data_IF_623983601889
#
_entry.id   IF_623983601889
#
_cell.length_a   1.000
_cell.length_b   1.000
_cell.length_c   1.000
_cell.angle_alpha   90.00
_cell.angle_beta   90.00
_cell.angle_gamma   90.00
#
_symmetry.space_group_name_H-M   'P 1'
#
loop_
_entity.id
_entity.type
_entity.pdbx_description
1 polymer ?
#
# COMPACT_ATOMS: atom_id res chain seq x y z
N UNK A 1 -16.83 -8.99 12.23
CA UNK A 1 -15.46 -9.05 11.78
C UNK A 1 -14.67 -10.38 13.00
N UNK A 2 -13.92 -10.76 12.89
CA UNK A 2 -13.30 -11.49 13.84
C UNK A 2 -11.86 -11.28 14.21
N UNK A 3 -11.15 -10.08 15.38
CA UNK A 3 -10.30 -9.78 15.35
C UNK A 3 -8.99 -10.98 16.51
N UNK A 4 -7.47 -10.16 16.31
CA UNK A 4 -6.66 -11.27 17.07
C UNK A 4 -7.33 -11.23 18.58
N UNK A 5 -6.87 -12.50 18.88
CA UNK A 5 -6.60 -12.80 20.68
C UNK A 5 -5.47 -11.78 21.42
N UNK A 6 -4.78 -11.37 20.20
CA UNK A 6 -3.28 -10.16 20.93
C UNK A 6 -4.15 -9.26 21.19
N UNK A 7 -5.17 -8.56 20.89
CA UNK A 7 -5.49 -7.07 21.39
C UNK A 7 -6.24 -7.36 21.57
N UNK A 8 -7.27 -8.31 22.73
CA UNK A 8 -8.01 -7.82 23.40
C UNK A 8 -8.20 -7.19 24.57
N UNK A 9 -9.31 -6.45 24.64
CA UNK A 9 -9.85 -5.22 24.97
C UNK A 9 -10.51 -5.84 26.54
N UNK A 10 -9.91 -5.59 27.27
CA UNK A 10 -10.26 -5.73 28.73
C UNK A 10 -11.14 -5.16 29.29
N UNK A 11 -12.27 -4.86 30.32
CA UNK A 11 -13.05 -4.20 30.62
C UNK A 11 -12.35 -3.43 31.59
N UNK A 12 -12.35 -2.06 31.41
CA UNK A 12 -11.88 -1.20 31.89
C UNK A 12 -12.35 -1.45 33.54
N UNK A 13 -11.05 -0.89 34.30
CA UNK A 13 -11.11 -1.28 35.40
C UNK A 13 -11.73 -1.04 36.74
N UNK A 14 -11.67 -0.60 37.89
CA UNK A 14 -12.43 0.39 38.76
C UNK A 14 -12.28 1.62 38.55
N UNK A 15 -10.90 1.57 38.50
CA UNK A 15 -9.88 2.90 38.57
C UNK A 15 -9.82 3.61 37.54
N UNK A 16 -9.92 2.98 35.86
CA UNK A 16 -10.42 3.78 34.70
C UNK A 16 -11.83 4.00 35.00
N UNK A 17 -12.68 3.36 35.54
CA UNK A 17 -14.12 4.03 35.35
C UNK A 17 -14.03 5.04 36.41
N UNK A 18 -13.17 4.97 37.62
CA UNK A 18 -13.96 6.08 38.40
C UNK A 18 -12.80 7.74 37.88
N UNK A 19 -11.69 7.49 37.41
CA UNK A 19 -10.88 8.54 36.26
C UNK A 19 -11.89 8.91 35.18
N UNK A 20 -11.99 8.16 34.51
CA UNK A 20 -13.52 8.51 33.84
C UNK A 20 -14.96 9.39 34.22
N UNK A 21 -15.08 8.64 35.52
CA UNK A 21 -16.36 9.63 35.86
C UNK A 21 -16.08 11.24 36.41
N UNK A 22 -14.93 10.76 36.97
CA UNK A 22 -14.27 12.25 37.13
C UNK A 22 -14.10 13.54 36.40
N UNK A 23 -13.42 12.67 35.55
CA UNK A 23 -13.58 13.32 34.20
C UNK A 23 -14.62 14.37 33.34
N UNK A 24 -15.70 13.50 33.43
CA UNK A 24 -17.41 13.65 33.17
C UNK A 24 -17.57 14.70 34.23
N UNK A 25 -17.11 14.84 35.49
CA UNK A 25 -17.93 15.94 36.55
C UNK A 25 -16.78 16.93 36.32
N UNK A 26 -15.72 16.95 35.54
CA UNK A 26 -14.90 18.19 35.24
C UNK A 26 -14.03 17.89 36.61
N UNK A 27 -13.69 16.91 37.00
CA UNK A 27 -12.97 16.86 38.18
C UNK A 27 -11.29 16.81 37.40
N UNK A 28 -10.35 17.76 37.45
CA UNK A 28 -8.98 16.91 37.60
C UNK A 28 -8.30 16.19 38.45
N UNK A 29 -7.70 14.91 38.17
CA UNK A 29 -6.42 14.49 38.73
C UNK A 29 -5.30 14.53 38.51
N UNK A 30 -4.79 14.70 39.46
CA UNK A 30 -3.45 15.11 39.27
C UNK A 30 -2.94 13.28 39.66
N UNK A 31 -1.86 12.89 38.96
CA UNK A 31 -1.20 11.77 39.04
C UNK A 31 -0.10 11.24 39.61
N UNK A 32 0.09 10.95 40.69
CA UNK A 32 1.17 10.24 41.29
C UNK A 32 2.49 9.69 40.68
N UNK A 33 1.85 9.34 39.41
CA UNK A 33 3.12 8.55 38.63
C UNK A 33 3.58 8.98 37.53
N UNK A 34 3.18 10.43 37.07
CA UNK A 34 3.34 11.31 35.84
C UNK A 34 4.84 11.11 35.34
N UNK A 35 5.27 10.38 34.88
CA UNK A 35 6.12 10.21 34.21
C UNK A 35 7.22 11.23 32.81
N UNK A 36 5.94 11.79 32.47
CA UNK A 36 6.47 12.53 31.18
C UNK A 36 7.02 14.10 31.75
N UNK A 37 8.48 14.42 31.64
CA UNK A 37 9.10 14.94 31.56
C UNK A 37 8.99 16.20 31.10
N UNK A 38 8.48 16.18 29.96
CA UNK A 38 8.31 17.40 28.93
C UNK A 38 6.97 18.02 29.69
N UNK A 39 6.27 17.25 30.53
CA UNK A 39 5.11 18.40 31.23
C UNK A 39 5.23 19.15 32.71
N UNK A 40 7.06 18.94 33.02
CA UNK A 40 7.48 19.61 34.19
C UNK A 40 8.49 20.43 33.47
N UNK A 41 8.43 21.07 32.59
CA UNK A 41 9.59 21.46 31.62
C UNK A 41 10.90 21.07 32.02
N UNK A 42 11.25 19.99 31.91
CA UNK A 42 12.45 18.98 31.50
C UNK A 42 12.97 19.23 30.74
N UNK A 43 12.35 19.11 29.85
CA UNK A 43 12.68 19.15 27.83
C UNK A 43 14.18 19.62 27.23
N UNK A 44 14.44 19.68 26.58
CA UNK A 44 16.02 20.29 26.08
C UNK A 44 15.13 21.07 25.38
N UNK A 45 15.97 22.46 25.13
CA UNK A 45 15.19 24.01 24.54
C UNK A 45 15.34 23.38 22.68
N UNK A 46 15.80 22.29 22.61
CA UNK A 46 15.53 22.03 20.69
C UNK A 46 14.41 21.33 20.79
N UNK A 47 13.75 20.79 21.66
CA UNK A 47 12.32 19.84 21.27
C UNK A 47 11.65 20.51 22.73
N UNK A 48 11.08 21.74 22.43
CA UNK A 48 9.99 22.52 23.82
C UNK A 48 8.82 21.64 23.88
N UNK A 49 8.12 20.95 22.67
CA UNK A 49 6.93 20.44 22.83
C UNK A 49 6.85 19.33 23.85
N UNK A 50 5.13 20.14 24.53
CA UNK A 50 4.88 18.67 25.57
C UNK A 50 4.31 17.55 24.73
N UNK A 51 5.07 16.65 25.40
CA UNK A 51 4.77 14.88 24.52
C UNK A 51 3.24 14.56 24.95
N UNK A 52 1.94 14.54 24.12
CA UNK A 52 1.42 13.84 24.42
C UNK A 52 1.10 12.57 23.97
N UNK A 53 0.79 11.44 24.91
CA UNK A 53 0.09 9.79 24.14
C UNK A 53 -0.99 10.17 23.07
N UNK A 54 -1.05 10.27 21.98
CA UNK A 54 -1.88 10.05 21.08
C UNK A 54 -1.65 8.98 20.16
N UNK A 55 -2.08 7.80 20.43
CA UNK A 55 -1.86 6.66 19.53
C UNK A 55 -1.70 6.58 18.55
N UNK A 56 -2.86 6.87 17.66
CA UNK A 56 -3.32 7.42 16.28
C UNK A 56 -1.96 8.51 15.68
N UNK A 57 -1.24 9.23 16.64
CA UNK A 57 -0.46 10.41 16.13
C UNK A 57 -1.37 12.04 16.67
N UNK A 58 -0.26 12.55 16.51
CA UNK A 58 -0.55 14.16 16.83
C UNK A 58 -2.20 14.44 16.19
N UNK A 59 -2.81 15.16 16.39
CA UNK A 59 -4.48 15.08 15.51
C UNK A 59 -4.72 16.23 14.71
N UNK A 60 -3.55 17.42 15.02
CA UNK A 60 -3.59 18.41 13.58
C UNK A 60 -2.70 17.60 12.62
N UNK A 61 -1.71 16.66 12.79
CA UNK A 61 -1.43 16.41 11.55
C UNK A 61 -1.99 15.42 10.94
N UNK A 62 -3.31 14.68 12.00
CA UNK A 62 -4.44 14.06 11.09
C UNK A 62 -5.36 14.39 10.25
N UNK A 63 -5.59 15.84 11.32
CA UNK A 63 -6.84 16.62 10.49
C UNK A 63 -6.41 17.43 9.25
N UNK A 64 -4.80 17.58 9.06
CA UNK A 64 -4.64 18.50 7.75
C UNK A 64 -4.48 17.20 6.62
N UNK A 65 -4.31 15.84 7.29
CA UNK A 65 -4.02 14.88 6.59
C UNK A 65 -5.50 14.22 5.66
N UNK A 66 -6.59 14.64 6.58
CA UNK A 66 -7.92 14.32 6.15
C UNK A 66 -8.13 15.46 4.74
N UNK A 67 -7.94 16.90 5.81
CA UNK A 67 -8.29 17.97 4.64
C UNK A 67 -7.48 17.33 2.91
N UNK A 68 -6.37 16.81 3.65
CA UNK A 68 -5.54 16.64 1.94
C UNK A 68 -6.19 15.56 1.39
N UNK A 69 -6.71 14.52 1.98
CA UNK A 69 -7.18 13.10 1.49
C UNK A 69 -9.23 13.83 0.83
N UNK A 70 -9.36 14.67 1.72
CA UNK A 70 -10.86 14.77 0.76
C UNK A 70 -11.00 15.46 -0.12
N UNK A 71 -9.83 16.71 -0.39
CA UNK A 71 -9.16 17.55 -1.54
C UNK A 71 -9.02 16.31 -2.23
N UNK A 72 -8.40 14.94 -2.18
CA UNK A 72 -7.95 14.38 -3.49
C UNK A 72 -8.78 13.64 -4.26
N UNK A 73 -10.29 13.30 -2.54
CA UNK A 73 -11.51 12.50 -3.32
C UNK A 73 -11.96 13.27 -4.01
N UNK A 74 -12.16 14.71 -3.36
CA UNK A 74 -13.33 15.74 -4.65
C UNK A 74 -12.55 15.45 -5.98
N UNK A 75 -11.78 15.68 -6.33
CA UNK A 75 -10.61 15.57 -7.39
C UNK A 75 -10.58 14.10 -8.09
N UNK A 76 -10.37 12.95 -7.67
CA UNK A 76 -10.90 11.68 -8.02
C UNK A 76 -12.74 11.46 -8.68
N UNK A 77 -13.61 11.89 -7.89
CA UNK A 77 -14.72 11.81 -7.72
C UNK A 77 -15.71 12.45 -9.11
N UNK A 78 -16.20 11.82 -9.54
CA UNK A 78 -17.41 12.56 -10.33
C UNK A 78 -18.86 12.99 -9.60
N UNK A 79 -18.80 12.55 -8.07
CA UNK A 79 -19.56 13.02 -7.39
C UNK A 79 -19.98 13.75 -6.54
N UNK A 80 -20.60 14.84 -6.94
CA UNK A 80 -20.61 16.25 -5.82
C UNK A 80 -20.53 16.44 -4.45
N UNK A 81 -20.88 15.06 -3.83
CA UNK A 81 -21.22 15.22 -2.79
C UNK A 81 -19.83 14.15 -2.13
N UNK A 82 -18.72 13.90 -2.12
CA UNK A 82 -17.43 13.43 -1.28
C UNK A 82 -17.84 13.61 0.20
N UNK A 83 -17.99 12.62 0.74
CA UNK A 83 -17.85 12.30 2.52
C UNK A 83 -16.23 12.86 2.74
N UNK A 84 -16.35 13.78 3.92
CA UNK A 84 -15.29 14.18 4.52
C UNK A 84 -14.40 13.44 5.33
N UNK A 85 -13.51 12.94 5.31
CA UNK A 85 -12.51 12.14 5.59
C UNK A 85 -12.57 12.28 7.56
N UNK A 86 -13.12 11.25 8.21
CA UNK A 86 -12.62 11.84 10.00
C UNK A 86 -11.18 11.43 10.25
N UNK A 87 -10.46 12.34 10.73
CA UNK A 87 -9.61 12.15 11.41
C UNK A 87 -9.14 11.08 12.61
N UNK A 88 -10.39 11.03 13.24
CA UNK A 88 -10.06 10.10 13.94
C UNK A 88 -10.20 8.10 13.22
N UNK A 89 -10.41 8.35 12.28
CA UNK A 89 -10.22 7.13 11.32
C UNK A 89 -8.92 7.30 10.42
N UNK A 90 -7.69 7.93 10.88
CA UNK A 90 -6.44 7.97 10.28
C UNK A 90 -5.67 7.42 10.94
N UNK A 91 -4.67 6.70 10.88
CA UNK A 91 -3.36 6.14 11.75
C UNK A 91 -1.97 6.93 10.95
N UNK A 92 -1.40 7.61 11.45
CA UNK A 92 0.09 7.90 10.73
C UNK A 92 0.88 6.82 11.39
N UNK A 93 1.60 6.77 10.87
CA UNK A 93 2.56 5.41 10.92
C UNK A 93 4.24 6.20 9.86
N UNK A 94 5.44 5.18 10.24
CA UNK A 94 6.52 6.04 9.67
C UNK A 94 6.57 4.79 8.06
N UNK A 95 5.75 4.20 7.88
CA UNK A 95 5.16 3.11 6.71
C UNK A 95 4.45 2.60 6.87
N UNK A 96 3.43 1.81 5.13
CA UNK A 96 2.84 1.40 5.40
C UNK A 96 3.47 -0.36 5.28
N UNK A 97 4.94 -0.80 5.60
CA UNK A 97 5.57 -1.84 6.46
C UNK A 97 5.02 -1.75 7.25
N UNK A 98 5.14 -0.85 8.44
CA UNK A 98 4.61 -0.73 9.38
C UNK A 98 3.00 -0.96 9.72
N UNK A 99 2.38 -0.73 8.98
CA UNK A 99 1.28 -1.02 9.06
C UNK A 99 0.37 -2.19 8.59
N UNK A 100 1.17 -2.76 7.66
CA UNK A 100 1.08 -4.61 7.39
C UNK A 100 1.33 -5.41 8.65
N UNK A 101 2.02 -5.09 9.47
CA UNK A 101 2.92 -5.52 10.72
C UNK A 101 1.25 -5.10 11.60
N UNK A 102 1.35 -3.92 11.48
CA UNK A 102 0.06 -3.64 12.71
C UNK A 102 -1.32 -3.99 12.75
N UNK A 103 -1.88 -4.23 11.19
CA UNK A 103 -2.60 -4.98 10.14
C UNK A 103 -2.96 -6.73 10.71
N UNK A 104 -1.72 -6.81 10.55
CA UNK A 104 -1.46 -8.55 10.68
C UNK A 104 -1.75 -8.64 12.35
N UNK A 105 -1.11 -8.33 13.18
CA UNK A 105 -1.55 -7.84 14.60
C UNK A 105 -2.70 -7.90 15.11
N UNK A 106 -3.68 -7.04 14.21
CA UNK A 106 -5.13 -6.70 14.73
C UNK A 106 -6.03 -7.92 14.10
N UNK A 107 -5.87 -8.34 12.97
CA UNK A 107 -6.65 -9.57 12.69
C UNK A 107 -6.42 -10.86 12.67
N UNK A 108 -5.09 -11.02 12.75
CA UNK A 108 -4.54 -12.27 12.91
C UNK A 108 -3.95 -12.95 14.26
N UNK A 109 -4.51 -14.12 14.50
CA UNK A 109 -3.62 -14.99 15.52
C UNK A 109 -2.07 -15.75 14.84
N UNK A 110 -1.58 -16.44 15.61
CA UNK A 110 -0.52 -17.19 14.60
C UNK A 110 -1.08 -18.15 14.35
N UNK A 111 -0.80 -18.42 13.03
CA UNK A 111 -1.28 -19.44 12.01
C UNK A 111 -2.56 -19.08 11.16
N UNK A 112 -3.55 -18.07 11.38
CA UNK A 112 -4.46 -17.51 10.49
C UNK A 112 -3.39 -17.03 9.54
N UNK A 113 -4.20 -16.97 8.40
CA UNK A 113 -3.97 -16.55 6.79
C UNK A 113 -4.44 -15.13 6.11
N UNK A 114 -3.65 -14.35 5.75
CA UNK A 114 -3.52 -13.29 4.81
C UNK A 114 -3.73 -13.99 3.26
N UNK A 115 -4.31 -13.08 2.33
CA UNK A 115 -4.52 -13.58 1.36
C UNK A 115 -3.66 -12.64 0.40
N UNK A 116 -3.23 -12.77 -0.65
CA UNK A 116 -2.00 -11.82 -1.04
C UNK A 116 -1.89 -12.24 -2.63
N UNK A 117 -2.06 -11.10 -3.45
CA UNK A 117 -1.67 -10.89 -5.09
C UNK A 117 -0.20 -11.81 -5.42
N UNK A 118 -0.83 -12.38 -6.13
CA UNK A 118 0.84 -13.61 -7.19
C UNK A 118 0.49 -13.09 -8.82
N UNK A 119 1.26 -12.05 -9.38
CA UNK A 119 2.62 -11.58 -9.38
C UNK A 119 2.17 -10.18 -8.45
N UNK A 120 3.29 -10.29 -7.21
CA UNK A 120 2.52 -9.17 -6.21
C UNK A 120 3.80 -8.63 -5.87
N UNK A 121 3.57 -7.30 -4.35
CA UNK A 121 4.83 -7.58 -3.74
C UNK A 121 5.31 -8.41 -2.64
N UNK A 122 6.45 -8.34 -3.01
CA UNK A 122 7.54 -9.59 -2.22
C UNK A 122 7.42 -9.14 -0.70
N UNK A 123 7.26 -7.97 0.19
CA UNK A 123 6.79 -8.02 1.41
C UNK A 123 5.88 -8.31 1.76
N UNK A 124 5.22 -8.42 1.44
CA UNK A 124 3.94 -8.82 2.32
C UNK A 124 4.33 -10.70 2.79
N UNK A 125 4.64 -11.42 1.99
CA UNK A 125 5.06 -12.63 2.81
C UNK A 125 6.03 -12.48 3.97
N UNK A 126 7.24 -11.73 3.73
CA UNK A 126 8.10 -11.70 4.51
C UNK A 126 7.96 -11.10 6.07
N UNK A 127 6.67 -10.05 5.75
CA UNK A 127 6.07 -8.74 6.99
C UNK A 127 5.14 -9.95 8.02
N UNK A 128 4.43 -10.98 6.86
CA UNK A 128 3.44 -12.10 7.47
C UNK A 128 4.59 -13.11 8.21
N UNK A 129 5.33 -13.32 7.62
CA UNK A 129 6.01 -14.34 8.45
C UNK A 129 6.47 -13.43 9.97
N UNK A 130 7.24 -12.27 10.13
CA UNK A 130 7.61 -12.36 11.55
C UNK A 130 6.42 -11.91 12.01
N UNK A 131 5.31 -12.04 11.87
CA UNK A 131 3.47 -12.09 12.32
C UNK A 131 3.51 -13.55 12.84
N UNK A 132 3.96 -14.67 12.31
CA UNK A 132 3.54 -16.28 12.37
C UNK A 132 2.14 -16.28 11.61
N UNK A 133 2.15 -15.44 10.47
CA UNK A 133 0.41 -15.29 9.98
C UNK A 133 0.70 -15.64 8.46
N UNK A 134 -0.09 -17.30 8.09
CA UNK A 134 0.01 -17.57 6.20
C UNK A 134 -0.19 -16.46 5.73
N UNK A 135 0.53 -16.63 4.26
CA UNK A 135 -0.07 -15.98 3.13
C UNK A 135 -0.30 -17.15 2.18
N UNK A 136 -1.35 -16.87 1.78
CA UNK A 136 -1.98 -18.04 0.72
C UNK A 136 -2.48 -17.37 -0.57
N UNK A 137 -1.66 -17.37 -1.45
CA UNK A 137 -2.08 -16.14 -2.78
C UNK A 137 -3.26 -16.74 -3.65
N UNK A 138 -3.49 -15.25 -4.22
CA UNK A 138 -4.33 -15.50 -5.40
C UNK A 138 -4.18 -15.06 -6.55
N UNK A 139 -4.44 -15.33 -7.30
CA UNK A 139 -3.42 -15.00 -8.67
C UNK A 139 -4.50 -13.99 -9.22
N UNK A 140 -2.96 -13.24 -10.27
CA UNK A 140 -3.40 -12.69 -11.20
C UNK A 140 -3.07 -12.85 -12.91
N UNK A 141 -4.32 -12.76 -13.16
CA UNK A 141 -4.15 -13.28 -14.63
C UNK A 141 -4.29 -12.06 -16.01
N UNK A 142 -2.92 -12.54 -16.54
CA UNK A 142 -2.74 -11.85 -17.75
C UNK A 142 -3.73 -12.34 -19.54
N UNK A 143 -4.58 -11.43 -19.60
CA UNK A 143 -5.26 -11.47 -20.60
C UNK A 143 -5.64 -10.42 -21.50
N UNK A 144 -4.57 -9.61 -22.21
CA UNK A 144 -4.42 -8.33 -22.56
C UNK A 144 -3.90 -7.24 -21.88
N UNK A 145 -4.85 -7.47 -21.00
CA UNK A 145 -4.58 -7.08 -19.38
C UNK A 145 -4.52 -7.87 -18.02
N UNK A 146 -4.18 -7.52 -17.31
CA UNK A 146 -3.99 -8.06 -15.71
C UNK A 146 -5.49 -8.03 -15.18
N UNK A 147 -5.79 -9.33 -15.11
CA UNK A 147 -7.37 -9.50 -13.93
C UNK A 147 -7.08 -10.12 -12.72
N UNK A 148 -7.58 -9.68 -11.78
CA UNK A 148 -7.92 -10.98 -10.35
C UNK A 148 -8.95 -11.83 -10.34
N UNK A 149 -8.46 -13.59 -10.00
CA UNK A 149 -9.05 -14.12 -10.53
C UNK A 149 -10.24 -14.54 -9.05
N UNK A 150 -11.29 -14.15 -8.89
CA UNK A 150 -12.52 -13.70 -8.13
C UNK A 150 -12.95 -14.92 -8.26
N UNK A 151 -13.11 -15.70 -9.15
CA UNK A 151 -12.93 -17.11 -8.97
C UNK A 151 -12.65 -18.00 -7.93
N UNK A 152 -11.16 -17.59 -8.35
CA UNK A 152 -10.20 -18.63 -7.06
C UNK A 152 -10.46 -18.10 -5.70
N UNK A 153 -10.56 -16.71 -5.60
CA UNK A 153 -10.66 -16.23 -4.27
C UNK A 153 -11.59 -16.77 -3.74
N UNK A 154 -13.19 -16.66 -4.03
CA UNK A 154 -14.00 -17.52 -3.86
C UNK A 154 -13.70 -19.41 -3.61
N UNK A 155 -13.16 -19.51 -3.97
CA UNK A 155 -12.70 -21.03 -3.61
C UNK A 155 -12.12 -21.33 -2.45
N UNK A 156 -10.94 -20.17 -2.53
CA UNK A 156 -10.25 -20.11 -1.29
C UNK A 156 -11.11 -20.05 0.28
N UNK A 157 -11.74 -18.59 -0.37
CA UNK A 157 -12.78 -18.61 1.09
C UNK A 157 -13.74 -19.76 0.97
N UNK A 158 -13.92 -20.23 0.37
CA UNK A 158 -15.45 -21.59 0.46
C UNK A 158 -14.50 -22.92 1.12
N UNK A 159 -13.30 -22.97 0.81
CA UNK A 159 -12.35 -24.05 0.64
C UNK A 159 -12.00 -24.37 2.52
N UNK A 160 -11.23 -25.69 3.06
CA UNK A 160 -11.43 -25.90 3.93
C UNK A 160 -10.23 -25.08 4.98
N UNK A 161 -9.63 -24.31 4.74
CA UNK A 161 -8.67 -23.41 5.15
C UNK A 161 -9.86 -21.77 5.55
N UNK A 162 -10.53 -21.55 4.70
CA UNK A 162 -11.31 -20.24 4.82
C UNK A 162 -11.74 -20.02 5.87
N UNK A 163 -12.32 -20.80 6.82
CA UNK A 163 -12.51 -20.15 7.90
C UNK A 163 -11.15 -19.47 9.41
N UNK A 164 -9.69 -19.50 8.49
CA UNK A 164 -8.40 -19.35 8.92
C UNK A 164 -8.07 -18.30 8.07
N UNK A 165 -9.02 -17.55 6.97
CA UNK A 165 -8.68 -16.40 6.11
C UNK A 165 -8.99 -14.86 7.28
N UNK A 166 -8.24 -14.24 7.54
CA UNK A 166 -8.64 -13.22 8.03
C UNK A 166 -8.93 -11.84 7.21
N UNK A 167 -7.64 -11.80 6.59
CA UNK A 167 -7.64 -10.56 5.76
C UNK A 167 -7.36 -10.86 4.17
N UNK A 168 -7.52 -9.98 3.23
CA UNK A 168 -7.26 -10.07 2.00
C UNK A 168 -6.69 -8.77 1.69
N UNK A 169 -5.25 -8.23 1.02
CA UNK A 169 -4.22 -7.93 0.94
C UNK A 169 -5.26 -7.68 -0.66
N UNK A 170 -5.22 -6.11 -1.44
CA UNK A 170 -5.60 -5.81 -2.43
C UNK A 170 -4.28 -4.59 -2.84
N UNK A 171 -3.40 -4.99 -4.04
CA UNK A 171 -2.14 -3.69 -4.17
C UNK A 171 -3.26 -3.07 -5.46
N UNK A 172 -3.43 -1.64 -5.06
CA UNK A 172 -3.95 -0.80 -6.27
C UNK A 172 -3.32 0.18 -6.72
N UNK A 173 -2.48 0.62 -7.72
CA UNK A 173 -2.96 -0.60 -8.85
C UNK A 173 -1.43 -1.66 -7.96
N UNK A 174 -1.48 -2.58 -8.56
CA UNK A 174 -0.62 -3.58 -7.99
C UNK A 174 0.91 -3.18 -8.53
N UNK A 175 2.20 -3.68 -7.86
CA UNK A 175 3.25 -3.89 -7.87
C UNK A 175 3.84 -5.38 -8.27
N UNK A 176 4.43 -5.54 -9.11
CA UNK A 176 4.89 -5.33 -10.62
C UNK A 176 3.97 -5.05 -11.65
N UNK A 177 2.59 -5.61 -11.93
CA UNK A 177 1.75 -5.67 -12.95
C UNK A 177 1.11 -4.03 -13.81
N UNK A 178 1.25 -3.66 -12.63
CA UNK A 178 0.31 -2.16 -12.88
C UNK A 178 -0.98 -1.89 -12.83
N UNK A 179 -1.55 -2.95 -12.55
CA UNK A 179 -3.27 -3.36 -12.65
C UNK A 179 -3.85 -2.67 -11.71
N UNK A 180 -5.01 -2.02 -11.76
CA UNK A 180 -5.63 -1.55 -10.94
C UNK A 180 -6.72 -2.39 -10.40
N UNK A 181 -7.50 -2.37 -9.97
CA UNK A 181 -8.82 -3.12 -9.26
C UNK A 181 -9.57 -2.61 -10.05
N UNK A 182 -10.46 -3.61 -10.84
CA UNK A 182 -11.43 -3.46 -11.77
C UNK A 182 -13.29 -3.19 -11.36
N UNK A 183 -13.78 -2.72 -11.94
CA UNK A 183 -15.41 -2.00 -10.83
C UNK A 183 -15.88 -3.47 -10.63
N UNK A 184 -15.97 -4.79 -11.84
CA UNK A 184 -17.01 -5.85 -11.63
C UNK A 184 -15.84 -6.45 -10.61
N UNK A 185 -14.73 -6.43 -10.68
CA UNK A 185 -13.68 -7.38 -9.42
C UNK A 185 -13.75 -6.97 -8.26
N UNK A 186 -13.86 -5.41 -7.52
CA UNK A 186 -14.44 -4.59 -6.71
C UNK A 186 -15.44 -5.17 -6.24
N UNK A 187 -17.02 -5.27 -6.83
CA UNK A 187 -18.03 -5.41 -6.45
C UNK A 187 -18.26 -7.12 -5.70
N UNK A 188 -17.34 -7.91 -6.74
CA UNK A 188 -17.36 -9.35 -6.26
C UNK A 188 -16.57 -9.65 -4.98
N UNK A 189 -15.30 -8.76 -5.19
CA UNK A 189 -14.46 -9.27 -3.70
C UNK A 189 -15.03 -8.37 -2.64
N UNK A 190 -15.43 -7.19 -2.68
CA UNK A 190 -16.15 -6.68 -1.39
C UNK A 190 -17.47 -7.59 -1.20
N UNK A 191 -18.40 -8.28 -1.68
CA UNK A 191 -19.14 -9.42 -1.31
C UNK A 191 -18.68 -10.27 -0.30
N UNK A 192 -17.92 -10.55 -1.08
CA UNK A 192 -17.23 -12.09 -0.64
C UNK A 192 -16.49 -11.67 0.64
N UNK A 193 -15.63 -10.30 0.70
CA UNK A 193 -15.62 -9.82 1.63
C UNK A 193 -16.08 -9.93 2.80
N UNK A 194 -17.63 -9.14 2.78
CA UNK A 194 -18.31 -8.94 3.38
C UNK A 194 -18.55 -9.90 3.70
N UNK A 195 -19.27 -11.44 3.10
CA UNK A 195 -20.01 -12.44 3.60
C UNK A 195 -19.27 -13.46 4.19
N UNK A 196 -17.87 -13.56 4.10
CA UNK A 196 -17.31 -14.19 4.80
C UNK A 196 -16.36 -13.36 6.24
N UNK A 197 -16.90 -12.53 6.26
CA UNK A 197 -15.99 -11.60 7.40
C UNK A 197 -14.60 -11.51 7.35
N UNK A 198 -13.61 -11.21 6.51
CA UNK A 198 -12.75 -10.95 6.00
C UNK A 198 -12.49 -9.46 5.89
N UNK A 199 -11.63 -8.55 6.10
CA UNK A 199 -11.19 -7.18 5.90
C UNK A 199 -10.72 -7.14 4.85
N UNK A 200 -10.55 -6.26 3.98
CA UNK A 200 -9.73 -5.86 3.03
C UNK A 200 -8.41 -5.15 3.69
N UNK A 201 -7.43 -5.11 2.77
CA UNK A 201 -6.08 -4.34 3.56
C UNK A 201 -5.53 -3.62 2.21
N UNK A 202 -5.89 -2.76 1.56
CA UNK A 202 -5.73 -2.43 0.45
C UNK A 202 -4.61 -1.33 0.36
N UNK A 203 -3.62 -1.91 -0.55
CA UNK A 203 -2.31 -0.44 -0.59
C UNK A 203 -2.14 0.00 -1.71
N UNK A 204 -2.45 1.30 -1.63
CA UNK A 204 -3.11 2.63 -2.76
C UNK A 204 -1.62 3.37 -3.38
N UNK A 205 -0.43 3.17 -2.45
CA UNK A 205 0.46 3.46 -2.80
C UNK A 205 1.19 4.25 -4.01
N UNK A 206 0.94 3.26 -4.96
CA UNK A 206 0.47 4.33 -6.27
C UNK A 206 0.04 4.25 -7.01
N UNK A 207 -1.37 4.60 -6.47
CA UNK A 207 -2.73 4.86 -6.90
C UNK A 207 -2.70 6.46 -8.01
N UNK A 208 -2.41 7.08 -7.70
CA UNK A 208 -1.84 8.41 -8.33
C UNK A 208 -1.03 8.44 -9.55
N UNK A 209 -0.37 7.27 -9.93
CA UNK A 209 0.41 7.07 -11.23
C UNK A 209 -0.38 6.79 -12.22
N UNK A 210 -1.91 6.76 -12.61
CA UNK A 210 -2.19 6.43 -13.93
C UNK A 210 -1.02 6.74 -15.16
N UNK A 211 -1.28 5.26 -15.84
CA UNK A 211 -0.61 5.07 -17.39
C UNK A 211 -1.78 4.99 -18.55
N UNK A 212 -2.73 3.80 -18.09
CA UNK A 212 -3.59 3.78 -19.13
C UNK A 212 -4.91 3.24 -18.34
N UNK A 213 -5.36 4.69 -17.87
CA UNK A 213 -6.65 4.62 -16.86
C UNK A 213 -7.85 4.29 -17.74
N UNK A 214 -8.87 4.03 -17.16
CA UNK A 214 -10.05 3.55 -17.48
C UNK A 214 -11.20 3.67 -16.77
N UNK A 215 -12.68 3.90 -16.95
CA UNK A 215 -13.62 4.64 -17.03
C UNK A 215 -14.06 3.63 -15.15
N UNK A 216 -14.33 4.39 -14.32
CA UNK A 216 -14.64 3.92 -13.11
C UNK A 216 -13.43 3.01 -12.30
N UNK A 217 -12.44 3.52 -12.78
CA UNK A 217 -11.16 3.23 -11.57
C UNK A 217 -11.76 3.73 -10.62
N UNK A 218 -11.51 3.32 -9.08
CA UNK A 218 -11.75 4.07 -7.83
C UNK A 218 -11.04 3.34 -6.77
N UNK A 219 -10.76 3.87 -5.91
CA UNK A 219 -9.90 3.65 -4.57
C UNK A 219 -10.94 3.12 -3.63
N UNK A 220 -10.56 1.84 -2.86
CA UNK A 220 -10.35 1.08 -1.97
C UNK A 220 -10.88 2.22 -0.40
N UNK A 221 -9.99 3.09 -0.42
CA UNK A 221 -9.99 4.07 0.98
C UNK A 221 -11.94 4.87 0.89
N UNK A 222 -12.52 4.55 2.13
CA UNK A 222 -13.38 5.00 2.22
C UNK A 222 -14.86 3.65 1.89
N UNK A 223 -14.46 2.54 1.54
CA UNK A 223 -15.66 1.11 1.39
C UNK A 223 -16.03 1.24 2.83
N UNK A 224 -17.60 1.18 2.76
CA UNK A 224 -18.34 1.44 3.53
C UNK A 224 -19.19 -0.10 3.93
N UNK A 225 -18.74 -0.86 2.66
CA UNK A 225 -19.46 -2.23 2.76
C UNK A 225 -19.17 -2.97 3.34
N UNK A 226 -17.43 -3.32 3.64
CA UNK A 226 -16.86 -4.14 4.32
C UNK A 226 -15.79 -3.62 5.36
N UNK A 227 -15.64 -4.11 6.40
CA UNK A 227 -13.78 -3.34 7.06
C UNK A 227 -12.79 -3.05 6.38
N UNK A 228 -12.22 -1.82 5.78
CA UNK A 228 -11.06 -1.82 4.76
C UNK A 228 -10.18 -1.13 5.85
N UNK A 229 -8.76 -1.28 5.26
CA UNK A 229 -7.61 -0.45 6.22
C UNK A 229 -7.10 -0.34 4.76
N UNK A 230 -7.12 1.11 4.03
CA UNK A 230 -6.79 1.51 2.91
C UNK A 230 -4.90 2.43 3.37
N UNK A 231 -3.84 1.80 3.09
CA UNK A 231 -2.74 2.23 3.22
C UNK A 231 -1.92 2.66 2.18
N UNK A 232 -1.35 4.20 2.69
CA UNK A 232 -0.81 5.06 1.63
C UNK A 232 0.44 5.75 1.97
N UNK A 233 0.80 6.95 1.05
CA UNK A 233 1.88 7.20 2.10
C UNK A 233 2.83 8.00 1.38
N UNK A 234 3.44 9.12 1.44
CA UNK A 234 4.20 10.26 0.71
C UNK A 234 5.50 9.40 0.01
N UNK A 235 5.96 8.37 0.48
CA UNK A 235 6.89 7.84 -0.12
C UNK A 235 6.82 7.70 -1.96
N UNK A 236 6.10 7.76 -2.34
CA UNK A 236 5.33 7.73 -3.40
C UNK A 236 4.95 9.07 -3.98
N UNK A 237 3.98 9.42 -3.49
CA UNK A 237 3.44 10.95 -3.98
C UNK A 237 4.77 11.98 -3.82
N UNK A 238 5.60 11.96 -2.72
CA UNK A 238 6.64 12.71 -2.79
C UNK A 238 8.23 12.63 -3.56
N UNK A 239 8.04 11.12 -4.43
CA UNK A 239 9.31 10.88 -4.72
C UNK A 239 10.54 10.56 -3.50
N UNK A 240 10.13 10.77 -2.83
CA UNK A 240 11.15 10.72 -1.13
C UNK A 240 11.12 9.28 -0.36
N UNK A 241 11.04 8.34 -1.03
CA UNK A 241 10.72 7.27 0.05
C UNK A 241 11.76 6.73 1.25
N UNK A 242 12.46 8.21 1.70
CA UNK A 242 13.17 8.71 2.97
C UNK A 242 12.35 9.63 4.00
N UNK A 243 11.25 9.88 3.45
CA UNK A 243 9.85 11.06 4.30
C UNK A 243 9.61 10.00 5.22
N UNK A 244 9.54 8.84 5.21
CA UNK A 244 9.22 8.10 6.53
C UNK A 244 7.65 8.34 6.82
N UNK A 245 6.61 8.61 6.18
CA UNK A 245 5.54 9.03 6.45
C UNK A 245 4.42 8.25 5.74
N UNK A 246 3.66 7.40 6.14
CA UNK A 246 2.42 6.91 5.88
C UNK A 246 1.41 6.31 6.53
N UNK A 247 0.34 6.17 5.96
CA UNK A 247 -0.88 6.03 6.82
C UNK A 247 -1.97 5.00 6.46
N UNK A 248 -2.59 4.52 7.44
CA UNK A 248 -3.77 4.06 7.45
C UNK A 248 -5.33 4.69 7.52
N UNK A 249 -5.97 4.28 6.51
CA UNK A 249 -7.99 4.77 7.02
C UNK A 249 -8.11 3.99 6.88
N UNK A 250 -9.34 3.95 7.99
CA UNK A 250 -10.37 2.90 8.12
C UNK A 250 -11.78 3.47 7.60
N UNK A 251 -12.47 2.47 6.92
CA UNK A 251 -13.66 2.32 6.38
C UNK A 251 -14.63 1.22 6.77
N UNK A 252 -15.71 1.05 6.36
CA UNK A 252 -16.37 -0.01 7.05
C UNK A 252 -17.60 0.20 7.52
N UNK A 253 -18.35 -0.96 7.93
CA UNK A 253 -19.52 -1.14 8.77
C UNK A 253 -19.49 -0.53 10.07
N UNK A 254 -20.21 0.45 10.80
CA UNK A 254 -19.42 1.43 11.87
C UNK A 254 -19.79 0.33 13.05
N UNK A 255 -19.88 -0.35 13.35
CA UNK A 255 -19.82 -1.79 14.56
C UNK A 255 -18.25 -2.59 14.38
N UNK A 256 -18.11 -2.62 13.25
CA UNK A 256 -16.30 -3.39 12.90
C UNK A 256 -15.81 -2.05 12.90
N UNK A 257 -15.69 -0.75 12.37
CA UNK A 257 -14.84 -0.03 12.24
C UNK A 257 -14.46 0.47 14.00
N UNK A 258 -15.81 0.44 14.70
CA UNK A 258 -15.21 1.37 16.29
C UNK A 258 -14.38 -0.07 17.00
N UNK A 259 -14.83 -1.45 16.48
CA UNK A 259 -14.17 -2.65 17.08
C UNK A 259 -12.49 -2.40 17.33
N UNK A 260 -12.45 -2.05 15.33
CA UNK A 260 -11.16 -2.42 14.60
C UNK A 260 -10.22 -0.53 15.95
N UNK A 261 -10.73 0.35 15.55
CA UNK A 261 -10.54 1.39 15.92
C UNK A 261 -10.00 1.45 17.54
N UNK A 262 -10.43 0.48 18.47
CA UNK A 262 -10.19 0.65 20.20
C UNK A 262 -9.48 -0.28 19.95
N UNK A 263 -8.85 -1.50 19.23
CA UNK A 263 -7.68 -3.06 18.88
C UNK A 263 -6.37 -2.00 18.82
N UNK A 264 -6.50 -1.19 17.66
CA UNK A 264 -5.72 -1.18 16.75
C UNK A 264 -5.16 0.40 17.89
N UNK A 265 -5.87 1.04 18.76
CA UNK A 265 -5.19 2.15 19.40
C UNK A 265 -4.32 1.29 20.79
N UNK A 266 -4.80 0.25 20.87
CA UNK A 266 -3.67 -0.67 21.71
C UNK A 266 -2.13 -1.08 21.37
N UNK A 267 -2.37 -1.29 20.15
CA UNK A 267 -1.38 -1.83 19.24
C UNK A 267 -0.61 -0.30 18.88
N UNK A 268 -1.37 0.89 18.71
CA UNK A 268 -0.72 2.00 18.46
C UNK A 268 0.20 2.48 19.97
N UNK A 269 -0.54 2.58 20.79
CA UNK A 269 0.00 2.65 21.96
C UNK A 269 1.40 2.17 22.32
N UNK A 270 1.23 0.71 22.19
CA UNK A 270 2.54 0.01 22.18
C UNK A 270 3.75 0.40 21.85
N UNK A 271 3.69 0.55 20.36
CA UNK A 271 4.56 1.34 18.98
C UNK A 271 4.56 2.91 19.77
N UNK A 272 4.12 3.45 20.23
CA UNK A 272 3.94 5.04 21.07
C UNK A 272 3.93 6.16 19.56
N UNK A 273 3.13 6.91 19.58
CA UNK A 273 2.89 8.04 18.57
C UNK A 273 4.09 8.30 17.54
N UNK A 274 3.94 8.34 16.82
CA UNK A 274 5.06 9.12 15.52
C UNK A 274 5.86 10.62 16.09
N UNK A 275 6.84 10.11 15.50
CA UNK A 275 7.50 11.65 16.11
C UNK A 275 7.00 12.75 15.95
N UNK A 276 7.01 13.62 17.02
CA UNK A 276 6.39 15.12 16.68
C UNK A 276 6.99 15.86 15.34
N UNK A 277 8.51 15.61 15.42
CA UNK A 277 9.27 16.26 14.70
C UNK A 277 8.95 16.05 13.24
N UNK A 278 8.34 14.57 12.94
CA UNK A 278 8.15 14.86 11.53
C UNK A 278 6.63 15.17 11.15
N UNK A 279 5.70 14.72 12.30
CA UNK A 279 4.32 15.34 12.40
C UNK A 279 4.25 16.88 11.98
N UNK A 280 5.30 17.37 12.40
CA UNK A 280 5.47 18.99 11.96
C UNK A 280 5.82 19.34 10.42
N UNK A 281 6.35 18.47 10.13
CA UNK A 281 6.54 18.79 8.89
C UNK A 281 5.54 18.37 8.19
N UNK A 282 4.30 17.34 8.12
CA UNK A 282 3.60 16.98 7.45
C UNK A 282 2.23 18.19 6.56
N UNK A 283 2.38 19.18 7.02
CA UNK A 283 1.83 19.92 6.15
C UNK A 283 2.53 20.93 4.71
N UNK A 284 4.02 20.88 4.66
CA UNK A 284 4.99 21.25 3.77
C UNK A 284 5.09 19.74 2.58
N UNK A 285 5.27 19.34 3.50
CA UNK A 285 5.06 17.91 2.62
C UNK A 285 3.47 17.60 1.90
N UNK A 286 2.68 17.69 2.31
CA UNK A 286 1.35 17.77 1.48
C UNK A 286 1.09 18.67 0.68
N UNK A 287 1.15 20.01 1.14
CA UNK A 287 1.50 21.06 -0.15
C UNK A 287 2.12 20.73 -1.53
N UNK A 288 3.63 20.07 -1.28
CA UNK A 288 4.00 19.30 -2.16
C UNK A 288 3.31 18.88 -2.77
N UNK A 289 2.53 17.59 -2.32
CA UNK A 289 2.29 16.57 -3.07
C UNK A 289 1.63 16.22 -4.13
N UNK A 290 1.00 17.83 -4.52
CA UNK A 290 0.33 17.74 -6.57
C UNK A 290 1.42 17.83 -7.18
N UNK A 291 2.51 18.92 -7.01
CA UNK A 291 3.93 19.03 -7.75
C UNK A 291 4.73 18.09 -8.36
N UNK A 292 4.99 17.39 -7.40
CA UNK A 292 6.08 16.32 -7.59
C UNK A 292 4.96 15.08 -8.24
N UNK A 293 3.91 14.49 -7.55
CA UNK A 293 3.00 13.78 -8.61
C UNK A 293 2.95 13.95 -9.60
N UNK A 294 2.83 15.10 -10.20
CA UNK A 294 2.83 15.55 -11.73
C UNK A 294 3.87 15.24 -12.42
N UNK A 295 4.92 15.84 -11.60
CA UNK A 295 6.10 15.69 -12.52
C UNK A 295 6.65 14.17 -12.51
N UNK A 296 6.07 13.20 -11.81
CA UNK A 296 6.71 12.27 -11.73
C UNK A 296 5.63 11.20 -13.12
N UNK A 297 4.39 11.61 -12.79
CA UNK A 297 3.82 11.10 -13.69
C UNK A 297 4.00 11.42 -15.13
N UNK A 298 4.57 12.69 -15.42
CA UNK A 298 4.85 13.32 -16.72
C UNK A 298 6.04 12.22 -17.30
N UNK A 299 6.88 11.74 -16.37
CA UNK A 299 8.28 11.10 -16.85
C UNK A 299 8.13 9.72 -17.08
N UNK A 300 6.96 9.43 -16.50
CA UNK A 300 6.13 7.50 -16.43
C UNK A 300 5.63 8.08 -17.70
N UNK A 301 5.37 8.73 -18.05
CA UNK A 301 3.83 8.66 -19.20
C UNK A 301 4.97 8.91 -20.03
N UNK A 302 6.08 9.75 -20.17
CA UNK A 302 7.09 9.93 -21.49
C UNK A 302 7.68 8.46 -21.59
N UNK A 303 8.11 8.22 -20.50
CA UNK A 303 9.20 6.79 -20.96
C UNK A 303 8.31 5.78 -20.94
N UNK A 304 6.59 5.27 -20.46
CA UNK A 304 5.63 4.29 -21.18
C UNK A 304 5.55 4.89 -22.74
N UNK A 305 5.53 5.61 -23.25
CA UNK A 305 5.30 6.18 -24.73
C UNK A 305 6.55 6.15 -25.44
N UNK A 306 7.77 6.33 -25.19
CA UNK A 306 9.01 5.59 -25.43
C UNK A 306 9.07 4.45 -25.77
N UNK A 307 8.58 3.55 -24.60
CA UNK A 307 9.17 1.85 -24.24
C UNK A 307 8.19 1.49 -26.29
N UNK A 308 6.90 1.58 -25.73
CA UNK A 308 5.80 1.30 -26.55
C UNK A 308 6.11 1.83 -27.85
N UNK A 309 6.90 3.18 -28.29
CA UNK A 309 7.16 3.25 -29.92
C UNK A 309 8.25 2.42 -30.48
N UNK A 310 9.50 1.78 -29.07
CA UNK A 310 10.73 1.69 -29.29
C UNK A 310 10.45 -0.18 -29.87
N UNK A 311 9.60 -0.72 -29.08
CA UNK A 311 9.29 -1.83 -29.19
C UNK A 311 8.08 -2.48 -30.71
N UNK A 312 7.38 -1.51 -30.92
CA UNK A 312 6.66 -1.04 -32.13
C UNK A 312 7.51 -1.16 -33.18
N UNK A 313 9.08 -0.19 -33.19
CA UNK A 313 9.82 -0.17 -34.28
C UNK A 313 10.83 -0.99 -34.32
N UNK A 314 11.12 -1.84 -33.49
CA UNK A 314 11.67 -2.98 -32.93
C UNK A 314 11.85 -4.28 -34.70
N UNK A 315 12.57 -4.11 -35.52
CA UNK A 315 12.69 -5.21 -36.80
C UNK A 315 12.43 -6.59 -36.75
N UNK A 316 12.85 -6.96 -34.94
CA UNK A 316 12.32 -8.44 -34.88
C UNK A 316 10.81 -8.48 -34.08
N UNK A 317 10.03 -7.29 -33.58
CA UNK A 317 8.75 -7.73 -32.92
C UNK A 317 8.61 -9.17 -32.24
N UNK A 318 9.85 -9.30 -31.39
CA UNK A 318 9.77 -10.23 -30.84
C UNK A 318 9.78 -9.85 -28.93
N UNK A 319 10.12 -8.77 -28.49
CA UNK A 319 9.53 -8.55 -27.69
C UNK A 319 8.31 -6.97 -27.08
N UNK A 320 7.92 -7.80 -26.11
CA UNK A 320 6.10 -6.78 -25.60
C UNK A 320 5.89 -6.19 -24.24
N UNK A 321 5.46 -5.49 -24.50
CA UNK A 321 5.02 -4.61 -23.13
C UNK A 321 3.66 -5.30 -22.72
N UNK A 322 3.51 -5.86 -21.27
CA UNK A 322 2.65 -5.94 -20.56
C UNK A 322 1.76 -4.89 -20.26
N UNK A 323 0.55 -4.84 -20.57
CA UNK A 323 -0.45 -3.27 -20.46
C UNK A 323 -0.32 -3.29 -19.18
N UNK A 324 0.16 -2.34 -18.77
CA UNK A 324 0.27 -1.52 -17.15
C UNK A 324 -0.59 -0.06 -17.41
N UNK A 325 -1.79 -0.85 -16.32
CA UNK A 325 -3.05 0.58 -15.77
C UNK A 325 -2.56 1.54 -14.99
N UNK A 326 -1.19 1.37 -13.91
CA UNK A 326 -0.94 2.96 -13.63
C UNK A 326 0.43 2.26 -13.04
N UNK A 327 1.00 2.97 -11.89
CA UNK A 327 2.92 2.59 -11.61
C UNK A 327 3.52 3.54 -12.05
N UNK A 328 5.15 2.46 -11.58
CA UNK A 328 6.37 3.23 -12.29
C UNK A 328 6.87 2.10 -13.04
N UNK A 329 6.54 0.74 -13.01
CA UNK A 329 7.76 -0.15 -13.45
C UNK A 329 6.69 -0.59 -14.91
N UNK A 330 7.71 -1.26 -15.62
CA UNK A 330 6.65 -2.03 -17.09
C UNK A 330 7.41 -3.32 -16.72
N UNK A 331 6.23 -4.54 -17.09
CA UNK A 331 6.61 -5.74 -16.99
C UNK A 331 6.57 -5.87 -18.77
N UNK A 332 8.05 -6.30 -19.11
CA UNK A 332 8.44 -6.51 -20.37
C UNK A 332 8.86 -8.22 -20.78
N UNK A 333 7.79 -8.39 -21.73
CA UNK A 333 7.96 -9.74 -22.15
C UNK A 333 9.23 -10.38 -23.19
N UNK A 334 10.36 -10.77 -23.32
CA UNK A 334 11.04 -11.16 -24.01
C UNK A 334 10.60 -12.86 -24.61
N UNK A 335 11.34 -13.16 -26.03
CA UNK A 335 11.48 -14.78 -26.04
C UNK A 335 11.26 -15.44 -24.54
N UNK A 336 10.50 -16.53 -24.54
CA UNK A 336 10.52 -17.65 -23.35
C UNK A 336 11.90 -18.57 -23.59
N UNK A 337 12.56 -18.58 -24.49
CA UNK A 337 13.57 -19.81 -24.67
C UNK A 337 14.79 -19.13 -24.37
N UNK A 338 15.01 -18.14 -23.92
CA UNK A 338 16.18 -16.84 -23.50
C UNK A 338 16.12 -17.23 -21.73
N UNK A 339 17.09 -17.84 -21.15
CA UNK A 339 17.06 -17.63 -19.91
C UNK A 339 17.34 -16.01 -19.17
N UNK A 340 16.40 -16.03 -18.65
CA UNK A 340 16.54 -14.43 -17.87
C UNK A 340 17.53 -14.02 -17.23
N UNK A 341 18.18 -14.80 -16.26
CA UNK A 341 19.77 -14.65 -15.97
C UNK A 341 20.89 -14.51 -17.04
N UNK A 342 20.72 -14.94 -18.24
CA UNK A 342 21.89 -15.24 -18.94
C UNK A 342 21.65 -13.96 -19.55
N UNK A 343 20.59 -13.29 -20.52
CA UNK A 343 19.80 -11.53 -20.84
C UNK A 343 21.06 -10.80 -19.62
N UNK A 344 20.23 -10.87 -18.68
CA UNK A 344 21.02 -9.82 -17.61
C UNK A 344 22.50 -10.07 -17.09
N UNK A 345 23.08 -11.13 -17.07
CA UNK A 345 24.47 -11.03 -16.98
C UNK A 345 25.17 -10.46 -18.11
N UNK A 346 24.47 -10.89 -19.43
CA UNK A 346 24.81 -10.09 -20.60
C UNK A 346 24.79 -8.48 -20.77
N UNK A 347 23.80 -8.23 -20.10
CA UNK A 347 23.25 -6.90 -20.11
C UNK A 347 24.56 -6.09 -19.07
N UNK A 348 24.77 -6.75 -18.26
CA UNK A 348 25.83 -6.43 -17.20
C UNK A 348 27.28 -6.37 -17.81
N UNK A 349 27.75 -7.58 -18.10
CA UNK A 349 28.84 -7.04 -19.01
C UNK A 349 28.90 -6.48 -20.14
N UNK A 350 27.93 -6.35 -21.02
CA UNK A 350 28.30 -5.90 -22.38
C UNK A 350 27.46 -4.25 -22.49
N UNK A 351 27.04 -4.00 -21.78
CA UNK A 351 26.23 -2.28 -21.22
C UNK A 351 25.88 -1.60 -20.20
N UNK A 352 26.96 -2.71 -19.13
CA UNK A 352 26.60 -2.07 -17.38
C UNK A 352 25.27 -1.62 -16.92
N UNK A 353 24.18 -2.36 -17.81
CA UNK A 353 22.89 -2.38 -17.13
C UNK A 353 22.77 -3.69 -16.57
N UNK A 354 21.77 -3.62 -15.45
CA UNK A 354 21.06 -4.49 -14.55
C UNK A 354 19.87 -4.50 -14.70
N UNK A 355 18.59 -5.81 -14.46
CA UNK A 355 17.15 -5.45 -14.41
C UNK A 355 16.62 -6.76 -13.28
N UNK A 356 15.67 -6.91 -13.40
CA UNK A 356 14.94 -7.70 -12.41
C UNK A 356 14.26 -8.33 -13.21
N UNK A 357 14.84 -9.81 -13.16
CA UNK A 357 13.83 -11.15 -13.82
C UNK A 357 12.76 -11.29 -13.51
N UNK A 358 11.22 -11.89 -14.31
CA UNK A 358 10.55 -12.44 -13.81
C UNK A 358 9.86 -12.80 -12.37
N UNK A 359 10.98 -13.54 -12.22
CA UNK A 359 11.00 -14.67 -11.19
C UNK A 359 10.95 -14.02 -9.63
N UNK A 360 11.37 -12.72 -9.59
CA UNK A 360 11.20 -11.52 -8.55
C UNK A 360 10.21 -11.48 -8.20
N UNK A 361 9.56 -11.45 -9.08
CA UNK A 361 7.90 -10.94 -9.18
C UNK A 361 6.94 -12.36 -9.43
N UNK A 362 7.29 -13.51 -9.08
CA UNK A 362 6.84 -14.48 -9.11
C UNK A 362 5.76 -15.15 -10.67
N UNK A 363 6.46 -14.51 -11.52
CA UNK A 363 6.00 -14.82 -12.95
C UNK A 363 6.19 -16.44 -12.61
N UNK A 364 5.46 -16.95 -13.36
CA UNK A 364 4.90 -18.58 -13.28
C UNK A 364 6.23 -19.28 -14.56
N UNK A 365 6.58 -18.28 -15.55
CA UNK A 365 7.81 -18.63 -16.67
C UNK A 365 8.58 -17.47 -16.90
N UNK A 366 9.94 -18.30 -17.52
CA UNK A 366 10.64 -17.58 -18.26
C UNK A 366 9.96 -16.69 -19.12
N UNK A 367 10.91 -15.50 -19.64
CA UNK A 367 10.57 -14.47 -20.73
C UNK A 367 9.56 -13.05 -20.32
N UNK A 368 10.22 -12.84 -18.69
CA UNK A 368 10.11 -10.98 -18.53
C UNK A 368 11.41 -10.55 -17.81
N UNK A 369 11.02 -9.21 -17.86
CA UNK A 369 12.13 -7.86 -17.47
C UNK A 369 11.32 -6.96 -16.85
N UNK A 370 11.26 -6.87 -15.48
CA UNK A 370 10.53 -5.56 -15.01
C UNK A 370 11.63 -4.23 -15.27
N UNK A 371 10.97 -3.28 -15.53
CA UNK A 371 12.00 -1.89 -16.27
C UNK A 371 11.19 -0.77 -15.57
N UNK A 372 12.45 -0.45 -14.60
CA UNK A 372 11.72 0.78 -14.23
C UNK A 372 11.18 2.12 -15.47
N UNK A 373 9.83 3.01 -15.03
CA UNK A 373 10.19 4.33 -15.98
C UNK A 373 10.22 5.37 -15.48
N UNK A 374 10.94 5.46 -14.19
CA UNK A 374 11.51 6.76 -14.00
C UNK A 374 12.88 7.14 -14.58
N UNK A 375 13.77 6.72 -14.99
CA UNK A 375 15.16 7.10 -15.67
C UNK A 375 14.87 8.47 -16.57
N UNK A 376 15.88 9.37 -16.36
CA UNK A 376 15.99 10.54 -17.23
C UNK A 376 15.67 9.64 -18.73
N UNK A 377 14.81 10.42 -19.96
CA UNK A 377 14.55 10.13 -20.81
C UNK A 377 15.66 9.58 -21.72
N UNK A 378 16.51 10.49 -22.42
CA UNK A 378 17.79 10.00 -22.93
C UNK A 378 18.23 8.68 -22.58
N UNK A 379 18.51 8.30 -20.62
CA UNK A 379 19.14 6.92 -19.97
C UNK A 379 17.97 5.70 -20.44
N UNK A 380 16.79 6.48 -20.66
CA UNK A 380 15.99 5.40 -20.34
C UNK A 380 15.97 5.04 -22.38
N UNK A 381 15.84 5.55 -23.10
CA UNK A 381 15.73 5.26 -24.28
C UNK A 381 17.25 4.24 -24.45
N UNK A 382 18.29 4.75 -24.24
CA UNK A 382 19.66 4.00 -24.43
C UNK A 382 19.52 2.67 -23.55
N UNK A 383 18.68 2.79 -22.48
CA UNK A 383 18.87 1.62 -21.55
C UNK A 383 17.75 0.76 -22.54
N UNK A 384 16.61 0.87 -23.10
CA UNK A 384 16.03 0.04 -23.73
C UNK A 384 16.30 -0.45 -24.83
N UNK A 385 16.69 0.54 -25.94
CA UNK A 385 17.97 0.26 -26.71
C UNK A 385 19.10 -0.66 -26.44
N UNK A 386 20.08 -1.19 -25.61
CA UNK A 386 21.06 -2.17 -25.32
C UNK A 386 19.89 -3.25 -24.75
N UNK A 387 18.99 -3.18 -24.10
CA UNK A 387 18.07 -4.35 -23.65
C UNK A 387 17.46 -5.10 -25.09
N UNK A 388 16.55 -4.43 -25.93
CA UNK A 388 16.57 -5.06 -27.28
C UNK A 388 18.09 -5.41 -28.13
N UNK A 389 18.94 -4.92 -28.05
CA UNK A 389 20.02 -5.39 -28.65
C UNK A 389 20.97 -6.16 -28.19
N UNK A 390 21.16 -6.89 -26.60
CA UNK A 390 20.81 -8.00 -25.98
C UNK A 390 20.20 -9.18 -26.43
N UNK A 391 19.00 -8.88 -26.51
CA UNK A 391 17.71 -10.23 -26.85
C UNK A 391 17.96 -10.54 -28.38
N UNK A 392 17.86 -9.33 -29.41
CA UNK A 392 18.42 -9.82 -30.67
C UNK A 392 19.61 -10.75 -31.27
N UNK A 393 21.10 -10.40 -30.12
CA UNK A 393 22.04 -10.91 -30.15
C UNK A 393 21.97 -12.56 -29.52
N UNK A 394 21.25 -12.25 -28.40
CA UNK A 394 21.16 -13.93 -28.06
C UNK A 394 20.36 -15.01 -28.74
N UNK A 395 19.33 -14.52 -29.76
CA UNK A 395 18.30 -15.35 -30.57
C UNK A 395 19.50 -15.61 -31.81
N UNK A 396 20.49 -14.70 -31.98
CA UNK A 396 21.52 -15.84 -33.46
C UNK A 396 22.38 -16.57 -32.99
N UNK A 397 22.87 -16.41 -31.78
CA UNK A 397 23.64 -17.56 -30.92
C UNK A 397 22.69 -18.84 -31.24
#
# INVERSE_FOLDING_TARGET
MRFSSRVDISAPNAIARAEQAAKEDGITLDKLNDSNPTKFALAPQSLPTVYAAQPRGQFEARRQLADFLADRRRRESTLPDAQPVDPNRLYLLSSTSQAYSWLMKLLCDAGDIVLAPKPGYPLIESIAALECVQVVTYQQRFDGSWIIDTAQLESLLNGPQGAKIRALVLINPNNPTGSYVKPEERETIVRLCAEHGVAIIADEVFYDFPVDPFPGNARLAGEPRVLTFALDGLSKTLAAPHAKVGWIQVSGPELDVDEALKRLDVIADDYLPMSDIIADRLPPFLAEAAQQTARVSDRVQTNAGTLRRMLADDPNGLVSVLRMEGGWNALVRIPSVLDENEVVLRMIRDHRLTGQPGYFFDMTSNGYLAVSLLPQPDRFTRNIAAMLDTVAAMLKE
#
